data_IF_371717358560
#
_entry.id   IF_371717358560
#
_cell.length_a   1.000
_cell.length_b   1.000
_cell.length_c   1.000
_cell.angle_alpha   90.00
_cell.angle_beta   90.00
_cell.angle_gamma   90.00
#
_symmetry.space_group_name_H-M   'P 1'
#
loop_
_entity.id
_entity.type
_entity.pdbx_description
1 polymer ?
#
# COMPACT_ATOMS: atom_id res chain seq x y z
N UNK A 1 -21.97 -4.63 -18.16
CA UNK A 1 -21.82 -5.90 -19.23
C UNK A 1 -21.89 -6.87 -18.40
N UNK A 2 -22.27 -8.17 -19.23
CA UNK A 2 -22.95 -9.45 -19.08
C UNK A 2 -21.88 -9.80 -17.72
N UNK A 3 -22.52 -10.36 -16.82
CA UNK A 3 -21.65 -10.56 -15.62
C UNK A 3 -21.91 -11.84 -14.89
N UNK A 4 -22.72 -12.95 -15.67
CA UNK A 4 -23.81 -13.80 -15.53
C UNK A 4 -22.51 -14.79 -15.00
N UNK A 5 -21.69 -14.98 -16.06
CA UNK A 5 -20.43 -16.13 -15.61
C UNK A 5 -19.83 -15.68 -14.18
N UNK A 6 -19.90 -14.06 -13.82
CA UNK A 6 -18.90 -13.94 -13.13
C UNK A 6 -19.49 -14.08 -11.69
N UNK A 7 -21.04 -14.14 -11.55
CA UNK A 7 -21.91 -14.40 -10.64
C UNK A 7 -22.22 -15.38 -9.95
N UNK A 8 -22.18 -16.37 -10.89
CA UNK A 8 -22.59 -17.99 -10.40
C UNK A 8 -20.99 -18.06 -10.20
N UNK A 9 -19.36 -18.13 -10.95
CA UNK A 9 -18.71 -18.76 -10.33
C UNK A 9 -18.35 -18.19 -8.79
N UNK A 10 -18.48 -16.71 -8.65
CA UNK A 10 -18.70 -16.27 -7.21
C UNK A 10 -19.76 -17.08 -5.88
N UNK A 11 -20.58 -17.20 -6.89
CA UNK A 11 -21.96 -18.03 -5.54
C UNK A 11 -21.94 -19.40 -5.65
N UNK A 12 -21.24 -20.20 -6.57
CA UNK A 12 -20.87 -21.39 -6.21
C UNK A 12 -19.46 -21.88 -5.74
N UNK A 13 -18.98 -20.62 -5.49
CA UNK A 13 -17.53 -20.82 -4.58
C UNK A 13 -17.57 -20.50 -3.00
N UNK A 14 -18.55 -19.62 -2.74
CA UNK A 14 -19.03 -19.25 -1.62
C UNK A 14 -20.22 -20.95 -1.07
N UNK A 15 -21.17 -21.19 -1.83
CA UNK A 15 -21.49 -22.49 -1.33
C UNK A 15 -20.87 -23.73 -1.62
N UNK A 16 -19.79 -23.96 -2.63
CA UNK A 16 -18.89 -25.04 -2.29
C UNK A 16 -17.93 -24.80 -0.85
N UNK A 17 -17.73 -23.63 -0.18
CA UNK A 17 -16.65 -23.57 0.62
C UNK A 17 -17.67 -24.01 2.16
N UNK A 18 -18.93 -23.45 1.82
CA UNK A 18 -19.84 -23.66 3.13
C UNK A 18 -20.16 -25.03 3.04
N UNK A 19 -20.33 -26.01 2.35
CA UNK A 19 -20.93 -27.07 2.11
C UNK A 19 -19.46 -27.95 2.41
N UNK A 20 -18.35 -27.91 2.41
CA UNK A 20 -17.45 -28.53 2.83
C UNK A 20 -16.66 -28.46 3.51
N UNK A 21 -16.76 -27.13 4.38
CA UNK A 21 -16.07 -26.63 5.13
C UNK A 21 -16.95 -26.42 6.74
N UNK A 22 -18.46 -26.65 6.32
CA UNK A 22 -19.48 -26.18 7.53
C UNK A 22 -19.40 -24.66 8.32
N UNK A 23 -19.01 -23.52 7.86
CA UNK A 23 -18.64 -22.45 7.95
C UNK A 23 -18.29 -21.43 6.75
N UNK A 24 -19.37 -20.21 6.91
CA UNK A 24 -19.21 -18.74 5.92
C UNK A 24 -17.78 -18.31 6.07
N UNK A 25 -17.51 -17.97 4.94
CA UNK A 25 -15.82 -17.26 5.10
C UNK A 25 -16.22 -16.05 4.28
N UNK A 26 -15.02 -14.82 5.15
CA UNK A 26 -15.40 -13.49 4.34
C UNK A 26 -14.75 -13.18 2.91
N UNK A 27 -14.99 -12.29 2.13
CA UNK A 27 -15.13 -11.96 0.69
C UNK A 27 -13.69 -12.54 0.74
N UNK A 28 -12.35 -11.83 0.81
CA UNK A 28 -10.69 -11.70 1.25
C UNK A 28 -10.57 -13.20 1.08
N UNK A 29 -11.23 -13.79 1.86
CA UNK A 29 -10.58 -16.05 1.47
C UNK A 29 -11.43 -16.11 0.30
N UNK A 30 -12.66 -15.99 -0.14
CA UNK A 30 -13.25 -16.67 -1.28
C UNK A 30 -12.68 -16.20 -2.73
N UNK A 31 -12.03 -14.89 -2.56
CA UNK A 31 -11.08 -13.84 -3.77
C UNK A 31 -9.66 -15.26 -3.69
N UNK A 32 -9.25 -15.63 -2.64
CA UNK A 32 -7.90 -16.27 -2.54
C UNK A 32 -8.31 -17.50 -3.23
N UNK A 33 -9.50 -18.16 -2.95
CA UNK A 33 -9.75 -19.59 -3.42
C UNK A 33 -9.85 -19.53 -4.96
N UNK A 34 -10.81 -18.74 -5.44
CA UNK A 34 -10.93 -18.45 -6.83
C UNK A 34 -9.85 -18.28 -7.83
N UNK A 35 -8.47 -16.95 -7.12
CA UNK A 35 -7.79 -16.94 -7.70
C UNK A 35 -6.57 -17.77 -7.53
N UNK A 36 -6.53 -18.90 -6.86
CA UNK A 36 -5.58 -19.93 -6.38
C UNK A 36 -4.61 -19.49 -5.52
N UNK A 37 -4.99 -18.80 -4.49
CA UNK A 37 -3.84 -17.98 -4.02
C UNK A 37 -3.17 -19.45 -2.50
N UNK A 38 -2.18 -19.37 -2.32
CA UNK A 38 -1.53 -20.26 -1.38
C UNK A 38 -1.23 -19.82 -0.05
N UNK A 39 -2.30 -19.62 0.90
CA UNK A 39 -2.49 -19.06 2.00
C UNK A 39 -2.01 -19.86 3.28
N UNK A 40 -1.97 -19.44 4.65
CA UNK A 40 -1.72 -20.59 5.19
C UNK A 40 -3.55 -21.28 6.15
N UNK A 41 -4.57 -19.80 5.26
CA UNK A 41 -5.67 -20.23 6.29
C UNK A 41 -6.27 -21.50 5.04
N UNK A 42 -5.80 -21.23 3.45
CA UNK A 42 -6.39 -21.96 2.77
C UNK A 42 -6.10 -23.43 2.39
N UNK A 43 -4.57 -23.61 2.90
CA UNK A 43 -3.94 -25.12 2.97
C UNK A 43 -4.74 -25.38 4.51
N UNK A 44 -4.69 -24.59 5.70
CA UNK A 44 -5.11 -25.31 7.05
C UNK A 44 -6.33 -25.75 6.84
N UNK A 45 -7.71 -25.30 6.37
CA UNK A 45 -8.81 -25.25 5.80
C UNK A 45 -9.18 -26.50 4.52
N UNK A 46 -7.35 -26.52 3.76
CA UNK A 46 -7.95 -27.92 3.11
C UNK A 46 -8.47 -27.13 1.40
N UNK A 47 -8.76 -25.34 1.45
CA UNK A 47 -9.28 -25.05 0.47
C UNK A 47 -8.66 -25.03 -0.87
N UNK A 48 -8.08 -25.61 -0.92
CA UNK A 48 -6.89 -25.50 -2.72
C UNK A 48 -7.39 -27.01 -3.07
N UNK A 49 -7.91 -27.73 -2.22
CA UNK A 49 -8.69 -28.94 -3.06
C UNK A 49 -9.66 -28.73 -3.38
N UNK A 50 -10.50 -27.70 -3.51
CA UNK A 50 -12.04 -27.47 -4.03
C UNK A 50 -11.92 -27.59 -5.49
N UNK A 51 -12.53 -27.78 -5.97
CA UNK A 51 -13.07 -27.87 -7.32
C UNK A 51 -12.47 -26.08 -8.12
N UNK A 52 -13.08 -25.01 -6.85
CA UNK A 52 -12.76 -24.12 -7.66
C UNK A 52 -11.73 -23.57 -7.33
N UNK A 53 -10.84 -24.23 -6.79
CA UNK A 53 -9.76 -23.00 -6.44
C UNK A 53 -8.89 -22.93 -7.94
N UNK A 54 -8.86 -21.85 -7.96
CA UNK A 54 -7.74 -21.64 -8.92
C UNK A 54 -8.82 -21.22 -10.71
N UNK A 55 -10.10 -21.53 -10.41
CA UNK A 55 -11.19 -21.11 -11.64
C UNK A 55 -10.65 -19.93 -12.15
N UNK A 56 -10.98 -18.26 -11.00
CA UNK A 56 -11.10 -17.62 -11.70
C UNK A 56 -9.84 -16.88 -11.42
N UNK A 57 -8.70 -17.44 -12.06
CA UNK A 57 -7.22 -16.82 -12.83
C UNK A 57 -7.61 -15.68 -13.89
N UNK A 58 -8.76 -15.63 -14.67
CA UNK A 58 -9.30 -14.71 -15.80
C UNK A 58 -9.12 -13.49 -14.68
N UNK A 59 -9.39 -12.81 -14.00
CA UNK A 59 -9.68 -12.05 -13.27
C UNK A 59 -8.70 -11.01 -12.15
N UNK A 60 -8.37 -10.19 -12.10
CA UNK A 60 -7.23 -9.99 -11.02
C UNK A 60 -8.27 -9.77 -10.12
N UNK A 61 -7.51 -10.10 -8.32
CA UNK A 61 -8.11 -9.55 -6.84
C UNK A 61 -8.80 -8.54 -6.90
N UNK A 62 -8.39 -7.35 -7.48
CA UNK A 62 -9.43 -6.07 -7.18
C UNK A 62 -10.63 -6.29 -8.07
N UNK A 63 -10.24 -6.69 -9.63
CA UNK A 63 -11.65 -6.93 -10.29
C UNK A 63 -12.39 -8.19 -9.36
N UNK A 64 -12.36 -9.11 -8.84
CA UNK A 64 -13.20 -10.24 -8.09
C UNK A 64 -13.96 -9.30 -6.96
N UNK A 65 -12.89 -8.39 -5.79
CA UNK A 65 -13.56 -7.74 -5.32
C UNK A 65 -14.71 -6.18 -5.86
N UNK A 66 -14.54 -5.52 -6.40
CA UNK A 66 -15.08 -4.91 -7.22
C UNK A 66 -16.58 -5.80 -8.11
N UNK A 67 -16.80 -6.59 -8.70
CA UNK A 67 -17.59 -7.42 -8.94
C UNK A 67 -18.50 -8.36 -7.90
N UNK A 68 -17.60 -8.66 -6.84
CA UNK A 68 -18.56 -9.16 -5.42
C UNK A 68 -19.09 -7.86 -4.51
N UNK A 69 -18.67 -6.52 -4.86
CA UNK A 69 -19.57 -5.48 -4.39
C UNK A 69 -20.82 -4.91 -4.79
N UNK A 70 -20.69 -5.03 -6.17
CA UNK A 70 -21.54 -5.14 -7.44
C UNK A 70 -22.84 -5.65 -6.82
N UNK A 71 -22.49 -7.18 -6.73
CA UNK A 71 -23.42 -8.25 -6.25
C UNK A 71 -24.16 -7.94 -4.62
N UNK A 72 -23.41 -7.70 -4.27
CA UNK A 72 -24.09 -7.25 -2.62
C UNK A 72 -24.89 -6.01 -3.30
N UNK A 73 -24.46 -4.86 -3.67
CA UNK A 73 -25.64 -3.90 -3.61
C UNK A 73 -26.47 -4.41 -4.54
N UNK A 74 -26.36 -5.02 -5.88
CA UNK A 74 -27.56 -5.84 -6.30
C UNK A 74 -28.74 -6.78 -5.68
N UNK A 75 -27.69 -6.94 -3.96
CA UNK A 75 -28.55 -7.97 -3.28
C UNK A 75 -28.38 -9.59 -3.57
N UNK A 76 -27.51 -9.71 -4.33
CA UNK A 76 -27.29 -11.24 -4.37
C UNK A 76 -26.69 -11.86 -3.12
N UNK A 77 -25.35 -10.88 -2.84
CA UNK A 77 -24.93 -11.23 -1.89
C UNK A 77 -24.91 -10.14 -0.48
N UNK A 78 -24.89 -10.75 0.68
CA UNK A 78 -24.62 -9.88 1.78
C UNK A 78 -23.37 -10.03 2.73
N UNK A 79 -23.13 -9.25 3.53
CA UNK A 79 -22.07 -8.88 3.90
C UNK A 79 -22.39 -8.75 5.68
N UNK A 80 -22.18 -9.63 6.55
CA UNK A 80 -22.52 -10.30 8.04
C UNK A 80 -21.96 -9.12 8.82
N UNK A 81 -22.63 -7.94 9.62
CA UNK A 81 -22.55 -6.98 10.84
C UNK A 81 -21.66 -7.46 11.64
N UNK A 82 -21.15 -8.99 12.03
CA UNK A 82 -20.81 -9.47 12.68
C UNK A 82 -18.84 -9.16 12.79
N UNK A 83 -18.03 -9.39 13.87
CA UNK A 83 -16.74 -8.95 14.21
C UNK A 83 -15.48 -9.66 13.08
N UNK A 84 -16.59 -10.62 12.35
CA UNK A 84 -15.45 -11.34 11.28
C UNK A 84 -16.51 -11.18 9.93
N UNK A 85 -16.85 -10.08 9.31
CA UNK A 85 -17.89 -9.87 7.94
C UNK A 85 -17.32 -11.00 6.85
N UNK A 86 -18.23 -12.04 7.15
CA UNK A 86 -18.54 -12.89 6.56
C UNK A 86 -19.64 -12.81 5.16
N UNK A 87 -18.98 -13.58 3.97
CA UNK A 87 -20.03 -13.80 2.76
C UNK A 87 -21.43 -14.33 2.79
N UNK A 88 -22.26 -14.15 2.50
CA UNK A 88 -23.60 -14.93 2.83
C UNK A 88 -24.47 -14.37 1.45
N UNK A 89 -25.23 -15.46 0.97
CA UNK A 89 -25.87 -15.63 -0.09
C UNK A 89 -27.58 -14.97 0.04
N UNK A 90 -28.10 -14.30 -0.47
CA UNK A 90 -29.11 -13.54 0.01
C UNK A 90 -29.88 -14.49 -1.28
N UNK A 91 -31.48 -14.95 -0.29
CA UNK A 91 -32.38 -15.47 -1.24
C UNK A 91 -32.36 -15.45 -2.65
N UNK A 92 -32.06 -13.97 -3.05
CA UNK A 92 -31.93 -13.96 -4.28
C UNK A 92 -31.14 -14.44 -5.17
N UNK A 93 -29.88 -14.10 -4.65
CA UNK A 93 -28.40 -15.27 -5.17
C UNK A 93 -29.28 -16.42 -4.75
N UNK A 94 -29.73 -17.07 -3.98
CA UNK A 94 -29.85 -18.77 -4.51
C UNK A 94 -31.07 -18.86 -5.19
N UNK A 95 -32.29 -17.89 -5.54
CA UNK A 95 -32.64 -17.64 -6.72
C UNK A 95 -32.16 -17.98 -8.06
N UNK A 96 -30.76 -16.97 -8.24
CA UNK A 96 -30.17 -17.20 -9.41
C UNK A 96 -29.28 -18.41 -9.77
N UNK A 97 -28.73 -19.00 -8.72
CA UNK A 97 -28.50 -20.38 -8.91
C UNK A 97 -29.37 -21.49 -9.29
N UNK A 98 -30.68 -21.29 -8.94
CA UNK A 98 -31.34 -22.14 -9.43
C UNK A 98 -32.25 -21.63 -10.71
N UNK A 99 -32.92 -20.54 -11.16
CA UNK A 99 -33.25 -20.03 -12.33
C UNK A 99 -32.29 -19.20 -13.02
N UNK A 100 -31.25 -19.34 -13.73
CA UNK A 100 -30.40 -18.84 -14.49
C UNK A 100 -30.87 -17.44 -15.07
N UNK A 101 -31.11 -16.23 -14.90
CA UNK A 101 -31.12 -15.03 -15.41
C UNK A 101 -29.92 -14.09 -15.78
N UNK A 102 -29.95 -13.30 -16.96
CA UNK A 102 -28.86 -12.29 -17.16
C UNK A 102 -28.78 -11.20 -15.72
N UNK A 103 -27.51 -11.31 -15.16
CA UNK A 103 -27.15 -10.23 -14.64
C UNK A 103 -25.82 -9.31 -15.08
N UNK A 104 -27.07 -8.27 -15.35
CA UNK A 104 -25.93 -7.21 -15.60
C UNK A 104 -24.90 -6.52 -14.89
N UNK A 105 -24.00 -6.54 -14.39
CA UNK A 105 -22.44 -5.80 -13.85
C UNK A 105 -22.46 -4.75 -14.25
N UNK A 106 -22.30 -3.32 -13.57
CA UNK A 106 -21.85 -1.82 -13.52
C UNK A 106 -20.32 -2.64 -14.02
N UNK A 107 -19.69 -2.26 -15.51
CA UNK A 107 -18.36 -2.00 -15.58
C UNK A 107 -17.30 -1.37 -14.45
N UNK A 108 -16.93 -2.52 -13.89
CA UNK A 108 -16.13 -1.51 -12.76
C UNK A 108 -14.92 -0.23 -14.11
N UNK A 109 -15.04 0.78 -13.62
CA UNK A 109 -13.98 1.66 -13.96
C UNK A 109 -13.09 1.03 -14.45
N UNK A 110 -12.66 0.65 -15.71
CA UNK A 110 -11.73 -0.65 -15.82
C UNK A 110 -10.54 0.23 -15.00
N UNK A 111 -9.68 -0.39 -14.05
CA UNK A 111 -8.40 0.50 -13.07
C UNK A 111 -7.35 0.62 -15.08
N UNK A 112 -7.32 2.14 -14.44
CA UNK A 112 -6.60 2.50 -15.93
C UNK A 112 -5.48 1.60 -15.62
N UNK A 113 -5.26 1.03 -16.68
CA UNK A 113 -4.42 -0.49 -16.26
C UNK A 113 -3.23 0.03 -15.45
N UNK A 114 -3.51 -0.54 -14.66
CA UNK A 114 -1.93 -0.32 -13.78
C UNK A 114 -0.95 -1.09 -14.42
N UNK A 115 -0.82 -0.29 -15.36
CA UNK A 115 0.92 -0.22 -15.74
C UNK A 115 1.21 -0.77 -13.69
N UNK A 116 1.57 -2.19 -13.90
CA UNK A 116 2.61 -2.22 -12.85
C UNK A 116 2.95 -1.20 -12.46
N UNK A 117 2.78 -0.37 -11.32
CA UNK A 117 3.96 0.69 -10.55
C UNK A 117 4.90 0.02 -10.54
N UNK A 118 5.67 -0.37 -11.37
CA UNK A 118 6.74 0.95 -11.52
C UNK A 118 6.15 2.38 -11.08
N UNK A 119 5.81 2.10 -9.87
CA UNK A 119 6.80 3.01 -9.05
C UNK A 119 8.09 2.93 -9.53
N UNK A 120 7.94 4.50 -9.80
CA UNK A 120 9.00 5.45 -10.87
C UNK A 120 10.08 4.19 -10.99
N UNK A 121 10.71 3.61 -11.94
CA UNK A 121 12.09 3.47 -12.11
C UNK A 121 13.40 4.63 -11.41
N UNK A 122 12.90 4.22 -9.78
CA UNK A 122 14.28 4.14 -9.09
C UNK A 122 15.17 3.52 -9.24
N UNK A 123 16.30 3.75 -9.90
CA UNK A 123 17.14 2.86 -9.76
C UNK A 123 17.86 2.01 -8.86
N UNK A 124 17.14 0.76 -8.61
CA UNK A 124 17.59 -0.25 -7.63
C UNK A 124 18.07 -1.45 -7.91
N UNK A 125 19.15 -1.89 -7.34
CA UNK A 125 19.27 -2.98 -8.06
C UNK A 125 18.50 -4.57 -8.02
N UNK A 126 17.85 -4.66 -8.78
CA UNK A 126 16.67 -5.62 -8.99
C UNK A 126 17.60 -7.08 -8.25
N UNK A 127 19.03 -7.51 -8.78
CA UNK A 127 19.38 -8.59 -8.11
C UNK A 127 20.06 -8.61 -7.03
N UNK A 128 20.12 -7.50 -6.32
CA UNK A 128 19.70 -7.28 -4.61
C UNK A 128 18.90 -7.61 -4.35
N UNK A 129 17.92 -6.97 -4.70
CA UNK A 129 16.33 -6.86 -4.20
C UNK A 129 15.94 -8.79 -4.16
N UNK A 130 16.22 -9.09 -5.49
CA UNK A 130 15.72 -10.52 -5.43
C UNK A 130 16.42 -11.17 -4.32
N UNK A 131 17.72 -11.19 -3.87
CA UNK A 131 18.66 -11.40 -2.95
C UNK A 131 17.75 -11.57 -1.20
N UNK A 132 17.75 -10.46 -1.11
CA UNK A 132 16.67 -9.54 0.17
C UNK A 132 15.61 -9.95 0.33
N UNK A 133 14.58 -10.04 -0.70
CA UNK A 133 13.57 -11.19 -1.02
C UNK A 133 13.62 -12.81 -0.40
N UNK A 134 14.60 -12.99 -1.00
CA UNK A 134 14.87 -14.60 -0.54
C UNK A 134 15.33 -14.77 0.53
N UNK A 135 16.48 -13.68 1.08
CA UNK A 135 16.57 -13.67 2.90
C UNK A 135 15.33 -13.57 3.38
N UNK A 136 14.43 -12.23 3.37
CA UNK A 136 13.27 -12.41 3.84
C UNK A 136 12.09 -13.09 4.25
N UNK A 137 11.98 -13.90 3.31
CA UNK A 137 11.09 -15.67 2.93
C UNK A 137 12.24 -16.49 4.14
N UNK A 138 13.19 -16.79 3.82
CA UNK A 138 13.99 -17.93 4.96
C UNK A 138 13.44 -17.29 6.39
N UNK A 139 13.57 -15.88 6.66
CA UNK A 139 13.68 -15.35 8.24
C UNK A 139 12.25 -15.49 8.24
N UNK A 140 11.33 -15.39 7.97
CA UNK A 140 10.05 -15.30 7.59
C UNK A 140 9.40 -16.77 7.91
N UNK A 141 9.67 -17.53 7.62
CA UNK A 141 9.19 -19.42 7.33
C UNK A 141 10.01 -19.74 8.70
N UNK A 142 11.58 -19.36 9.40
CA UNK A 142 12.20 -19.33 10.17
C UNK A 142 11.05 -19.00 11.45
N UNK A 143 10.23 -18.21 11.28
CA UNK A 143 9.27 -17.31 12.66
C UNK A 143 8.16 -17.48 12.60
N UNK A 144 7.23 -18.76 11.14
CA UNK A 144 6.13 -18.90 11.02
C UNK A 144 5.54 -17.39 10.95
N UNK A 145 5.76 -16.18 10.23
CA UNK A 145 4.97 -15.33 10.03
C UNK A 145 5.34 -14.80 8.69
N UNK A 146 4.18 -14.61 8.27
CA UNK A 146 4.21 -13.69 6.85
C UNK A 146 5.49 -12.55 6.70
N UNK A 147 6.36 -13.08 5.55
CA UNK A 147 7.35 -12.38 4.74
C UNK A 147 7.20 -10.48 5.60
N UNK A 148 6.12 -9.73 4.67
CA UNK A 148 6.15 -8.16 4.61
C UNK A 148 5.99 -8.01 6.16
N UNK A 149 5.94 -9.17 7.40
CA UNK A 149 5.78 -8.48 8.82
C UNK A 149 7.77 -8.43 9.59
N UNK A 150 8.64 -8.63 8.69
CA UNK A 150 10.16 -9.04 8.66
C UNK A 150 10.33 -7.47 8.40
N UNK A 151 9.91 -7.45 6.64
CA UNK A 151 10.16 -5.72 5.88
C UNK A 151 8.99 -5.87 4.78
N UNK A 152 8.62 -4.83 4.60
CA UNK A 152 7.49 -4.01 3.19
C UNK A 152 8.86 -4.18 2.09
N UNK A 153 8.51 -4.54 0.83
CA UNK A 153 9.02 -4.29 0.00
C UNK A 153 9.31 -3.09 -0.81
N UNK A 154 9.00 -1.97 0.00
CA UNK A 154 9.56 -0.33 -0.13
C UNK A 154 10.82 -0.89 0.91
N UNK A 155 10.43 -0.82 2.03
CA UNK A 155 11.90 -1.41 2.42
C UNK A 155 13.19 -1.66 1.70
N UNK A 156 12.53 -2.95 1.49
CA UNK A 156 14.08 -4.16 0.39
C UNK A 156 13.98 -3.11 -0.72
N UNK A 157 13.22 -2.49 -1.44
CA UNK A 157 14.00 -1.74 -2.74
C UNK A 157 14.86 -0.67 -1.93
N UNK A 158 14.58 0.32 -1.17
CA UNK A 158 15.15 1.74 -0.52
C UNK A 158 16.74 0.64 -0.23
N UNK A 159 16.42 -0.88 0.42
CA UNK A 159 17.97 -0.90 0.92
C UNK A 159 18.71 -1.55 -0.82
N UNK A 160 18.28 -1.81 -1.52
CA UNK A 160 18.90 -2.41 -2.64
C UNK A 160 19.31 -0.93 -3.97
N UNK A 161 18.42 0.42 -2.96
CA UNK A 161 18.66 1.18 -3.70
C UNK A 161 20.10 1.80 -3.06
N UNK A 162 19.64 2.39 -1.52
CA UNK A 162 21.22 3.05 -0.96
C UNK A 162 22.38 1.93 -0.59
N UNK A 163 22.52 0.62 -0.30
CA UNK A 163 23.49 0.01 -0.28
C UNK A 163 23.70 0.19 1.45
N UNK A 164 22.88 0.47 2.59
CA UNK A 164 23.09 -0.05 3.96
C UNK A 164 24.48 -0.12 3.78
N UNK A 165 25.47 0.45 5.04
CA UNK A 165 26.61 -0.41 5.33
C UNK A 165 26.93 -0.66 6.53
N UNK A 166 25.77 0.12 7.15
CA UNK A 166 26.05 0.12 8.71
C UNK A 166 24.45 0.16 9.38
N UNK A 167 24.80 0.56 10.94
CA UNK A 167 23.66 0.56 11.60
C UNK A 167 22.35 1.55 11.25
N UNK A 168 23.40 2.79 11.56
CA UNK A 168 22.69 4.31 11.14
C UNK A 168 22.39 4.27 9.45
N UNK A 169 22.64 4.37 8.59
CA UNK A 169 22.06 3.73 7.53
C UNK A 169 21.05 2.88 7.10
N UNK A 170 20.78 2.13 7.73
CA UNK A 170 19.96 1.14 7.68
C UNK A 170 18.89 1.24 8.50
N UNK A 171 19.10 2.54 9.62
CA UNK A 171 18.45 2.90 10.30
C UNK A 171 16.94 3.91 9.35
N UNK A 172 17.75 4.33 8.31
CA UNK A 172 16.99 5.57 7.82
C UNK A 172 15.99 5.29 6.69
N UNK A 173 16.44 3.47 6.47
CA UNK A 173 15.70 2.69 5.66
C UNK A 173 13.84 3.23 5.48
N UNK A 174 13.28 3.46 5.01
CA UNK A 174 11.90 3.53 5.57
C UNK A 174 10.96 2.24 5.80
N UNK A 175 10.44 2.29 7.15
CA UNK A 175 9.94 1.24 7.75
C UNK A 175 11.03 0.21 8.38
N UNK A 176 12.38 0.29 8.92
CA UNK A 176 13.29 0.45 9.95
C UNK A 176 13.51 0.71 10.92
N UNK A 177 12.57 0.26 12.03
CA UNK A 177 12.33 1.14 13.60
C UNK A 177 13.48 -0.12 14.17
N UNK A 178 14.03 0.61 15.17
CA UNK A 178 15.09 0.31 16.08
C UNK A 178 14.97 -1.30 16.49
N UNK A 179 13.52 -1.75 16.71
CA UNK A 179 12.88 -3.10 17.20
C UNK A 179 13.67 -3.91 15.60
N UNK A 180 13.12 -3.83 15.19
CA UNK A 180 13.40 -4.68 13.26
C UNK A 180 15.03 -4.43 13.45
N UNK A 181 15.92 -3.62 13.24
CA UNK A 181 16.96 -3.61 13.53
C UNK A 181 17.75 -4.47 13.97
N UNK A 182 17.33 -4.27 15.25
CA UNK A 182 17.96 -5.04 16.63
C UNK A 182 17.93 -7.10 16.19
N UNK A 183 16.38 -6.83 15.77
CA UNK A 183 16.30 -8.36 15.10
C UNK A 183 16.80 -8.87 14.15
N UNK A 184 17.25 -8.06 13.25
CA UNK A 184 17.66 -8.29 12.06
C UNK A 184 18.16 -7.97 11.08
N UNK A 185 18.68 -6.73 11.67
CA UNK A 185 19.69 -5.44 11.03
C UNK A 185 20.65 -6.36 10.85
N UNK A 186 20.94 -7.12 11.52
CA UNK A 186 22.79 -7.82 11.08
C UNK A 186 22.44 -8.56 10.11
N UNK A 187 21.45 -9.32 9.79
CA UNK A 187 21.53 -10.59 8.76
C UNK A 187 21.42 -9.88 7.29
N UNK A 188 20.54 -8.69 7.21
CA UNK A 188 20.19 -7.51 5.96
C UNK A 188 21.86 -7.22 6.01
N UNK A 189 22.17 -6.31 6.58
CA UNK A 189 23.64 -5.55 6.31
C UNK A 189 24.74 -6.78 6.09
N UNK A 190 24.91 -8.06 6.49
CA UNK A 190 25.75 -8.99 6.07
C UNK A 190 25.29 -9.73 4.30
N UNK A 191 23.94 -9.80 4.10
CA UNK A 191 23.28 -10.44 2.77
C UNK A 191 23.57 -8.95 1.79
N UNK A 192 23.97 -7.51 2.37
CA UNK A 192 24.08 -6.87 1.30
C UNK A 192 25.47 -6.36 1.06
N UNK A 193 26.14 -6.48 2.10
CA UNK A 193 27.72 -6.70 2.16
C UNK A 193 28.31 -7.58 1.51
N UNK A 194 27.83 -8.52 1.90
CA UNK A 194 28.48 -10.50 0.27
C UNK A 194 27.70 -9.89 -0.78
N UNK A 195 26.60 -9.07 -1.37
CA UNK A 195 26.38 -8.97 -2.59
C UNK A 195 27.23 -8.32 -3.06
N UNK A 196 27.42 -6.63 -2.54
CA UNK A 196 28.59 -5.38 -2.92
C UNK A 196 29.84 -6.31 -3.23
N UNK A 197 30.05 -7.13 -2.04
CA UNK A 197 31.46 -7.80 -2.49
C UNK A 197 31.81 -8.68 -4.10
N UNK A 198 30.59 -9.22 -3.97
CA UNK A 198 30.51 -10.43 -5.48
C UNK A 198 29.86 -9.92 -6.38
N UNK A 199 29.39 -8.66 -6.21
CA UNK A 199 28.60 -8.01 -7.58
C UNK A 199 28.96 -6.45 -7.47
N UNK A 200 29.29 -5.51 -8.97
CA UNK A 200 29.14 -4.40 -8.86
C UNK A 200 28.20 -3.63 -8.67
N UNK A 201 28.32 -2.91 -7.89
CA UNK A 201 26.80 -1.79 -7.21
C UNK A 201 26.38 -1.66 -8.97
N UNK A 202 25.22 -1.64 -9.14
CA UNK A 202 24.16 -1.69 -10.26
C UNK A 202 23.55 -0.66 -9.90
N UNK A 203 24.38 0.62 -10.33
CA UNK A 203 23.82 2.17 -10.52
C UNK A 203 23.34 2.31 -12.39
N UNK A 204 22.63 1.55 -12.73
CA UNK A 204 22.38 0.94 -14.31
C UNK A 204 22.06 2.82 -15.07
N UNK A 205 22.94 3.55 -15.20
CA UNK A 205 23.68 4.22 -16.45
C UNK A 205 23.42 3.37 -17.79
N UNK A 206 22.01 3.55 -18.20
CA UNK A 206 22.28 3.10 -19.87
C UNK A 206 20.82 3.65 -20.44
N UNK A 207 20.99 4.84 -20.97
CA UNK A 207 20.10 5.52 -22.13
C UNK A 207 20.37 4.34 -23.32
N UNK A 208 19.62 4.59 -24.37
CA UNK A 208 19.31 4.53 -26.10
C UNK A 208 18.06 4.08 -26.40
N UNK A 209 17.20 4.63 -27.06
CA UNK A 209 17.62 5.58 -28.51
C UNK A 209 16.35 6.35 -28.52
N UNK A 210 16.09 7.85 -28.73
CA UNK A 210 17.37 8.36 -29.45
C UNK A 210 16.95 10.61 -28.88
N UNK A 211 17.10 11.05 -29.64
CA UNK A 211 18.61 11.27 -30.08
C UNK A 211 18.59 13.25 -28.76
N UNK A 212 19.75 13.84 -28.94
CA UNK A 212 20.17 14.38 -27.40
C UNK A 212 19.98 15.78 -27.74
N UNK A 213 19.75 16.45 -26.76
CA UNK A 213 19.73 17.67 -26.35
C UNK A 213 19.61 18.28 -24.85
N UNK A 214 19.97 18.61 -23.87
CA UNK A 214 21.48 19.74 -23.80
C UNK A 214 21.95 19.58 -22.27
N UNK A 215 23.24 19.25 -22.53
CA UNK A 215 24.02 20.02 -20.99
C UNK A 215 24.22 21.31 -20.83
N UNK A 216 23.29 21.75 -19.59
CA UNK A 216 23.89 22.89 -18.80
C UNK A 216 22.71 23.20 -17.83
N UNK A 217 22.52 23.28 -16.52
CA UNK A 217 23.94 23.71 -15.76
C UNK A 217 23.24 23.62 -14.02
N UNK A 218 24.28 23.07 -13.26
CA UNK A 218 24.63 23.04 -11.82
C UNK A 218 22.92 23.78 -11.14
N UNK A 219 22.35 22.51 -10.30
CA UNK A 219 21.75 22.66 -9.22
C UNK A 219 20.19 23.26 -9.18
N UNK A 220 19.42 22.14 -8.99
CA UNK A 220 17.73 22.74 -9.00
C UNK A 220 17.37 21.05 -8.45
N UNK A 221 16.46 21.07 -7.57
CA UNK A 221 15.39 20.01 -6.75
C UNK A 221 14.62 19.43 -7.81
N UNK A 222 14.65 17.86 -7.25
CA UNK A 222 14.16 17.12 -8.48
C UNK A 222 12.52 17.89 -8.45
N UNK A 223 11.84 17.58 -9.59
CA UNK A 223 10.58 17.97 -10.22
C UNK A 223 9.75 17.30 -9.02
N UNK A 224 8.43 17.86 -8.83
CA UNK A 224 7.88 17.11 -8.04
C UNK A 224 6.39 16.32 -8.72
N UNK A 225 6.44 15.04 -8.04
CA UNK A 225 5.60 14.59 -8.77
C UNK A 225 3.85 14.83 -9.55
N UNK A 226 4.10 14.38 -10.71
CA UNK A 226 2.42 15.04 -11.15
C UNK A 226 1.03 15.15 -10.43
N UNK A 227 1.24 13.80 -9.47
CA UNK A 227 0.55 14.28 -8.32
C UNK A 227 0.10 14.94 -7.51
N UNK A 228 1.57 14.80 -6.71
CA UNK A 228 1.81 15.92 -5.73
C UNK A 228 1.55 17.62 -6.38
N UNK A 229 1.79 17.61 -7.56
CA UNK A 229 1.59 19.07 -8.19
C UNK A 229 -0.15 19.44 -8.57
N UNK A 230 -0.83 18.10 -8.69
CA UNK A 230 -1.86 18.60 -8.87
C UNK A 230 -2.46 18.79 -7.30
N UNK A 231 -2.38 17.66 -6.23
CA UNK A 231 -2.53 18.34 -4.94
C UNK A 231 -2.58 19.55 -4.62
N UNK A 232 -0.70 19.81 -4.46
CA UNK A 232 -0.78 21.32 -4.52
C UNK A 232 -1.59 22.48 -4.93
N UNK A 233 -2.11 22.10 -6.70
CA UNK A 233 -2.48 22.98 -7.30
C UNK A 233 -3.98 23.17 -6.40
N UNK A 234 -4.89 22.01 -6.46
CA UNK A 234 -6.11 22.16 -5.80
C UNK A 234 -6.13 22.97 -4.23
N UNK A 235 -5.44 22.20 -3.84
CA UNK A 235 -4.97 23.03 -2.35
C UNK A 235 -4.89 24.74 -2.63
N UNK A 236 -4.05 25.49 -3.27
CA UNK A 236 -3.89 26.74 -3.49
C UNK A 236 -4.96 27.08 -3.92
N UNK A 237 -5.54 26.63 -4.68
CA UNK A 237 -7.29 27.05 -5.11
C UNK A 237 -8.37 27.48 -3.50
N UNK A 238 -7.73 26.56 -2.36
CA UNK A 238 -8.75 27.21 -1.40
C UNK A 238 -9.79 25.66 -0.84
N UNK A 239 -9.39 24.30 -1.78
CA UNK A 239 -9.87 23.60 -1.16
C UNK A 239 -9.54 23.05 0.44
N UNK A 240 -10.23 21.99 0.47
CA UNK A 240 -9.60 21.90 2.00
C UNK A 240 -8.99 20.41 1.76
N UNK A 241 -8.66 19.70 2.75
CA UNK A 241 -8.43 18.30 2.31
C UNK A 241 -9.17 17.12 2.04
N UNK A 242 -10.62 17.30 2.94
CA UNK A 242 -11.04 16.39 3.15
C UNK A 242 -11.97 16.35 1.82
N UNK A 243 -11.92 17.83 0.89
CA UNK A 243 -12.62 18.06 -0.20
C UNK A 243 -11.49 17.60 -1.70
N UNK A 244 -10.72 17.72 -1.36
CA UNK A 244 -9.48 16.76 -2.20
C UNK A 244 -9.23 15.75 -2.47
N UNK A 245 -9.25 14.99 -1.21
CA UNK A 245 -10.00 13.59 -0.83
C UNK A 245 -11.15 13.17 -1.89
N UNK A 246 -11.84 13.58 -2.14
CA UNK A 246 -13.16 13.37 -2.63
C UNK A 246 -13.02 13.37 -3.84
N UNK A 247 -12.57 14.56 -4.11
CA UNK A 247 -12.63 15.27 -5.74
C UNK A 247 -11.30 14.10 -6.89
N UNK A 248 -10.39 13.83 -5.65
CA UNK A 248 -9.27 12.72 -6.42
C UNK A 248 -9.23 11.22 -6.20
N UNK A 249 -10.31 10.88 -4.99
CA UNK A 249 -11.14 9.48 -4.76
C UNK A 249 -9.55 9.06 -4.09
N UNK A 250 -8.90 9.96 -3.54
CA UNK A 250 -7.61 9.62 -1.99
C UNK A 250 -8.40 9.82 -1.06
N UNK A 251 -7.61 8.66 -0.17
CA UNK A 251 -7.47 9.33 1.58
C UNK A 251 -7.04 10.63 2.21
N UNK A 252 -7.39 11.23 2.64
CA UNK A 252 -7.08 12.43 3.58
C UNK A 252 -5.33 12.20 3.80
N UNK A 253 -5.17 11.45 4.73
CA UNK A 253 -3.63 10.59 4.70
C UNK A 253 -2.75 10.90 3.29
N UNK A 254 -3.35 10.55 2.45
CA UNK A 254 -2.43 10.22 1.26
C UNK A 254 -2.53 11.62 0.62
N UNK A 255 -3.66 12.55 0.80
CA UNK A 255 -3.16 14.19 0.95
C UNK A 255 -2.17 14.82 1.95
N UNK A 256 -2.50 14.46 3.12
CA UNK A 256 -1.38 14.94 4.14
C UNK A 256 0.25 14.43 3.44
N UNK A 257 0.61 13.71 3.20
CA UNK A 257 1.57 13.02 2.68
C UNK A 257 2.08 13.85 1.04
N UNK A 258 0.75 14.18 0.25
CA UNK A 258 1.67 14.98 -0.80
C UNK A 258 2.26 16.47 -0.65
N UNK A 259 0.95 16.87 0.74
CA UNK A 259 1.50 18.13 1.24
C UNK A 259 2.75 18.17 1.64
N UNK A 260 3.23 17.46 2.62
CA UNK A 260 4.19 16.91 3.37
C UNK A 260 5.85 16.98 1.88
N UNK A 261 5.58 16.23 0.73
CA UNK A 261 6.40 16.24 0.06
C UNK A 261 6.28 17.45 -1.02
N UNK A 262 5.55 18.29 -0.92
CA UNK A 262 5.40 19.94 -1.62
C UNK A 262 6.45 20.64 -1.04
N UNK A 263 6.43 20.80 0.73
CA UNK A 263 6.72 21.45 1.31
C UNK A 263 8.33 20.96 1.45
N UNK A 264 8.69 19.60 1.69
CA UNK A 264 9.90 19.32 1.39
C UNK A 264 10.77 19.27 0.11
N UNK A 265 9.20 19.82 -0.80
CA UNK A 265 10.41 20.58 -2.64
C UNK A 265 10.52 21.79 -2.39
N UNK A 266 10.57 22.56 -1.28
CA UNK A 266 10.42 23.97 -1.35
C UNK A 266 8.97 24.87 -1.22
N UNK A 267 8.05 24.03 -2.16
CA UNK A 267 6.84 24.62 -2.28
C UNK A 267 5.99 25.64 -1.30
N UNK A 268 5.65 26.38 -1.42
CA UNK A 268 5.05 26.78 -0.43
C UNK A 268 3.11 26.78 0.06
N UNK A 269 3.06 25.95 1.18
CA UNK A 269 1.70 25.03 1.75
C UNK A 269 1.43 26.30 2.76
N UNK A 270 0.48 26.47 2.88
CA UNK A 270 0.13 27.23 3.86
C UNK A 270 -0.93 26.60 5.42
N UNK A 271 -0.11 26.51 6.17
CA UNK A 271 -0.02 25.67 7.58
C UNK A 271 -1.47 26.11 7.89
N UNK A 272 -1.68 27.38 8.08
CA UNK A 272 -2.98 28.06 8.66
C UNK A 272 -4.50 27.52 8.28
N UNK A 273 -4.54 26.07 7.18
CA UNK A 273 -5.21 26.00 6.39
C UNK A 273 -5.80 24.66 6.76
N UNK A 274 -4.18 24.06 7.23
CA UNK A 274 -4.34 22.58 7.60
C UNK A 274 -4.40 22.67 8.95
N UNK A 275 -3.84 23.46 10.13
CA UNK A 275 -3.88 23.28 11.06
C UNK A 275 -3.91 24.77 11.87
N UNK A 276 -5.02 24.94 12.40
CA UNK A 276 -5.47 26.09 13.28
C UNK A 276 -4.01 26.53 14.03
N UNK A 277 -3.74 27.89 14.48
CA UNK A 277 -3.36 28.23 15.48
C UNK A 277 -2.50 27.90 16.75
N UNK A 278 -4.35 27.89 17.41
CA UNK A 278 -4.66 26.69 18.43
C UNK A 278 -3.72 25.22 18.38
N UNK A 279 -3.95 24.65 17.57
CA UNK A 279 -3.35 23.10 17.37
C UNK A 279 -1.71 23.22 17.02
N UNK A 280 -1.36 24.49 16.14
CA UNK A 280 -0.10 24.77 16.08
C UNK A 280 1.05 24.63 17.22
N UNK A 281 -0.05 25.13 17.97
CA UNK A 281 0.77 25.76 19.57
C UNK A 281 0.65 24.66 20.89
N UNK A 282 -0.27 23.60 20.58
CA UNK A 282 -0.23 22.27 21.26
C UNK A 282 0.77 21.37 20.14
N UNK A 283 0.90 21.36 19.30
CA UNK A 283 1.76 20.41 18.23
C UNK A 283 3.44 20.91 18.61
N UNK A 284 3.66 22.42 18.72
CA UNK A 284 4.77 22.94 18.97
C UNK A 284 5.49 22.71 20.31
N UNK A 285 4.30 22.38 21.46
CA UNK A 285 4.41 22.00 22.64
C UNK A 285 5.00 20.39 22.90
N UNK A 286 4.65 19.57 22.11
CA UNK A 286 4.32 18.54 22.30
C UNK A 286 5.77 17.83 21.49
N UNK A 287 6.37 19.21 20.65
CA UNK A 287 7.53 18.64 19.73
C UNK A 287 8.71 19.24 20.53
N UNK A 288 8.52 20.19 21.53
CA UNK A 288 9.62 20.91 22.20
C UNK A 288 10.04 20.08 23.42
N UNK A 289 9.26 18.84 23.67
CA UNK A 289 9.31 17.56 24.99
C UNK A 289 10.05 16.81 23.78
N UNK A 290 9.47 16.63 22.67
CA UNK A 290 9.85 14.91 22.50
C UNK A 290 11.00 14.85 21.28
N UNK A 291 11.16 16.34 20.57
CA UNK A 291 11.91 16.45 19.47
C UNK A 291 11.11 16.53 18.09
N UNK A 292 11.79 17.14 17.38
CA UNK A 292 10.79 16.88 15.90
C UNK A 292 11.13 15.70 14.93
N UNK A 293 12.03 15.20 15.41
CA UNK A 293 12.05 13.45 15.27
C UNK A 293 11.34 12.56 15.70
N UNK A 294 10.35 12.94 16.92
CA UNK A 294 10.17 12.01 17.33
C UNK A 294 8.20 12.03 17.30
N UNK A 295 7.99 11.80 15.95
CA UNK A 295 6.40 11.72 15.78
C UNK A 295 5.40 10.94 16.74
N UNK A 296 6.31 9.86 17.54
CA UNK A 296 5.04 8.92 18.09
C UNK A 296 5.33 9.66 19.32
N UNK A 297 6.19 9.80 20.06
CA UNK A 297 6.41 10.63 21.26
C UNK A 297 5.33 12.06 21.09
N UNK A 298 5.45 12.92 19.74
CA UNK A 298 4.76 13.90 20.00
C UNK A 298 2.97 13.23 20.09
N UNK A 299 2.91 12.38 19.04
CA UNK A 299 1.32 11.56 19.03
C UNK A 299 0.90 11.27 20.71
N UNK A 300 1.72 10.78 21.22
CA UNK A 300 1.04 10.45 22.62
C UNK A 300 0.68 11.03 23.76
N UNK A 301 1.95 12.18 23.12
CA UNK A 301 1.39 13.42 24.11
C UNK A 301 -0.20 14.69 23.92
N UNK A 302 -0.28 14.28 22.58
CA UNK A 302 -1.47 15.15 22.13
C UNK A 302 -2.59 13.84 21.79
N UNK A 303 -2.35 12.65 22.09
CA UNK A 303 -3.41 12.00 21.96
C UNK A 303 -4.77 11.54 20.56
N UNK A 304 -5.58 11.38 21.04
CA UNK A 304 -6.36 10.94 19.56
C UNK A 304 -6.69 12.53 18.89
N UNK A 305 -6.38 13.62 19.38
CA UNK A 305 -6.62 14.92 18.97
C UNK A 305 -6.68 15.48 17.68
N UNK A 306 -5.62 14.20 17.06
CA UNK A 306 -4.68 15.04 16.07
C UNK A 306 -4.29 13.93 14.90
N UNK A 307 -4.69 14.20 13.81
CA UNK A 307 -4.30 12.83 12.58
C UNK A 307 -2.28 13.12 12.53
N UNK A 308 -1.85 12.02 12.25
CA UNK A 308 -0.67 11.91 12.26
C UNK A 308 -0.24 12.86 10.54
N UNK A 309 -1.34 12.71 10.10
CA UNK A 309 -1.09 13.32 8.83
C UNK A 309 -0.37 15.23 8.93
N UNK A 310 -1.21 15.57 9.97
CA UNK A 310 -0.89 17.29 10.78
C UNK A 310 0.39 17.32 11.17
N UNK A 311 0.80 16.18 11.72
CA UNK A 311 1.94 16.09 12.67
C UNK A 311 3.05 16.14 11.70
N UNK A 312 2.98 15.21 10.84
CA UNK A 312 4.15 15.13 9.42
C UNK A 312 4.00 16.74 8.60
N UNK A 313 3.29 17.29 8.45
CA UNK A 313 3.07 18.60 7.76
C UNK A 313 3.70 19.84 8.83
N UNK A 314 3.28 19.67 10.07
CA UNK A 314 3.55 20.39 11.10
C UNK A 314 5.35 20.61 11.05
N UNK A 315 5.53 18.82 11.34
CA UNK A 315 6.92 18.70 11.19
C UNK A 315 7.94 19.20 9.71
N UNK A 316 7.22 19.28 8.79
CA UNK A 316 8.23 19.59 7.60
C UNK A 316 8.06 21.00 7.32
N UNK A 317 7.22 22.00 7.75
CA UNK A 317 7.28 23.30 7.99
C UNK A 317 8.23 23.75 8.60
N UNK A 318 8.12 22.96 10.05
CA UNK A 318 9.44 23.60 11.36
C UNK A 318 10.27 22.74 11.37
N UNK A 319 10.67 22.24 10.60
CA UNK A 319 12.11 21.51 10.66
C UNK A 319 13.20 21.66 9.80
N UNK A 320 12.78 22.45 8.35
CA UNK A 320 13.71 23.03 7.76
C UNK A 320 14.27 24.37 8.47
N UNK A 321 13.68 24.61 9.09
CA UNK A 321 14.38 26.13 9.83
C UNK A 321 15.53 25.81 10.45
N UNK A 322 16.28 25.06 10.88
CA UNK A 322 17.26 24.65 11.63
C UNK A 322 18.58 24.12 10.71
N UNK A 323 19.19 24.83 10.18
CA UNK A 323 20.90 24.31 9.64
C UNK A 323 21.08 25.43 10.10
#
# INVERSE_FOLDING_TARGET
FDGTEIAETLLSCIETIYDTSGFSVGLNHVIAVLTGANTEKIRRWHHNQLPMYGQGKTHSRPAWAAMARELIRLGYLRQATEAFSVLEITEQGQAFTQDRHTIMLTTPISEPLRKTHSTDEVAHDESLFEHLRQLRKSLADERDVPAYVIFSDVALRQMAQDYPANEQEFLRISGVGKRKMKEFGADFLAAIAEYVGNNPRQHSSNTSTAPPRSASTLGKAKPLSNTIQETLRVFQRGFSVEDIAKQRGLVASTIYGHLEQAIQAGESVDINRLITAEEQTHMAAAFAQTGLGNLTGAKELLGDLYDYGQLRVFRAIHGERGQ
#
